data_IF_904342317726
#
_entry.id   IF_904342317726
#
_cell.length_a   1.000
_cell.length_b   1.000
_cell.length_c   1.000
_cell.angle_alpha   90.00
_cell.angle_beta   90.00
_cell.angle_gamma   90.00
#
_symmetry.space_group_name_H-M   'P 1'
#
loop_
_entity.id
_entity.type
_entity.pdbx_description
1 polymer ?
#
# COMPACT_ATOMS: atom_id res chain seq x y z
N UNK A 1 37.74 31.76 37.33
CA UNK A 1 36.67 32.17 38.39
C UNK A 1 36.23 31.09 39.27
N UNK A 2 36.40 30.90 40.18
CA UNK A 2 35.91 29.48 40.86
C UNK A 2 34.97 29.68 41.58
N UNK A 3 33.60 29.43 41.11
CA UNK A 3 32.03 29.55 41.93
C UNK A 3 32.26 28.81 42.91
N UNK A 4 31.96 29.46 44.15
CA UNK A 4 31.88 28.39 45.58
C UNK A 4 30.58 27.48 45.55
N UNK A 5 31.44 26.42 46.02
CA UNK A 5 30.14 25.13 46.06
C UNK A 5 28.92 25.17 45.91
N UNK A 6 28.82 26.09 47.08
CA UNK A 6 27.62 26.63 47.46
C UNK A 6 26.84 27.16 46.95
N UNK A 7 27.00 28.26 45.91
CA UNK A 7 26.46 28.70 45.17
C UNK A 7 26.04 27.93 43.76
N UNK A 8 26.50 26.99 43.61
CA UNK A 8 26.08 26.06 42.76
C UNK A 8 24.81 25.14 43.25
N UNK A 9 24.82 24.70 44.48
CA UNK A 9 23.74 23.54 45.12
C UNK A 9 22.62 24.63 45.18
N UNK A 10 22.79 26.19 45.57
CA UNK A 10 21.36 27.04 45.48
C UNK A 10 20.69 26.70 44.10
N UNK A 11 21.65 26.85 42.83
CA UNK A 11 21.52 27.20 41.78
C UNK A 11 20.31 25.61 41.82
N UNK A 12 21.01 24.71 41.56
CA UNK A 12 20.30 23.34 41.52
C UNK A 12 18.64 23.39 41.96
N UNK A 13 18.61 23.30 43.46
CA UNK A 13 17.82 23.69 44.41
C UNK A 13 16.93 24.39 43.34
N UNK A 14 17.28 25.64 42.70
CA UNK A 14 16.51 26.72 42.55
C UNK A 14 15.53 26.31 40.76
N UNK A 15 16.47 25.40 40.23
CA UNK A 15 15.86 24.37 38.89
C UNK A 15 15.04 23.07 39.52
N UNK A 16 15.33 22.81 40.36
CA UNK A 16 14.16 21.75 41.12
C UNK A 16 12.93 22.28 41.64
N UNK A 17 12.77 22.74 42.09
CA UNK A 17 11.46 24.26 42.55
C UNK A 17 10.97 24.90 41.24
N UNK A 18 11.45 24.87 40.23
CA UNK A 18 11.01 25.50 39.01
C UNK A 18 10.16 24.19 38.40
N UNK A 19 11.04 23.38 38.54
CA UNK A 19 10.47 22.02 37.33
C UNK A 19 9.60 21.27 37.91
N UNK A 20 9.25 21.21 39.46
CA UNK A 20 7.96 20.78 40.06
C UNK A 20 6.53 22.11 39.98
N UNK A 21 6.89 23.35 39.64
CA UNK A 21 6.40 24.72 39.73
C UNK A 21 5.51 24.02 38.30
N UNK A 22 6.60 23.91 36.92
CA UNK A 22 6.05 23.75 35.64
C UNK A 22 5.55 22.04 35.38
N UNK A 23 5.61 21.61 36.42
CA UNK A 23 4.69 20.29 36.03
C UNK A 23 3.09 20.30 36.63
N UNK A 24 2.76 21.19 37.17
CA UNK A 24 1.61 21.43 37.61
C UNK A 24 0.37 21.03 36.60
N UNK A 25 0.16 19.84 36.34
CA UNK A 25 -1.04 19.64 35.83
C UNK A 25 -2.53 20.36 35.98
N UNK A 26 -2.87 21.28 35.77
CA UNK A 26 -4.43 21.90 36.15
C UNK A 26 -5.13 21.18 34.94
N UNK A 27 -5.35 19.70 35.55
CA UNK A 27 -6.74 19.36 35.36
C UNK A 27 -7.81 19.76 35.74
N UNK A 28 -8.92 20.55 35.12
CA UNK A 28 -10.26 21.52 35.23
C UNK A 28 -11.21 20.41 35.04
N UNK A 29 -11.85 19.46 36.12
CA UNK A 29 -12.44 18.07 36.49
C UNK A 29 -13.72 18.86 36.73
N UNK A 30 -14.01 20.06 36.96
CA UNK A 30 -15.51 20.91 37.02
C UNK A 30 -16.49 21.09 35.84
N UNK A 31 -16.24 20.55 34.56
CA UNK A 31 -17.18 20.81 33.55
C UNK A 31 -18.00 19.51 33.66
N UNK A 32 -19.35 19.91 34.13
CA UNK A 32 -20.22 18.95 34.21
C UNK A 32 -21.27 19.40 33.12
N UNK A 33 -21.64 18.41 31.79
CA UNK A 33 -22.10 18.79 30.77
C UNK A 33 -23.55 17.81 30.92
N UNK A 34 -24.39 18.41 30.63
CA UNK A 34 -25.94 17.57 30.79
C UNK A 34 -26.60 17.72 29.39
N UNK A 35 -27.05 16.29 29.27
CA UNK A 35 -27.83 15.75 27.66
C UNK A 35 -29.17 15.89 28.11
N UNK A 36 -30.15 16.27 28.05
CA UNK A 36 -31.10 15.44 28.22
C UNK A 36 -32.44 15.75 26.48
N UNK A 37 -32.45 13.92 26.53
CA UNK A 37 -32.62 13.43 25.52
C UNK A 37 -34.09 13.09 25.60
N UNK A 38 -35.44 13.72 24.43
CA UNK A 38 -36.56 13.68 24.84
C UNK A 38 -37.04 12.43 23.63
N UNK A 39 -37.42 11.02 23.91
CA UNK A 39 -37.42 9.95 23.34
C UNK A 39 -38.90 9.95 22.85
N UNK A 40 -40.19 10.58 22.99
CA UNK A 40 -41.12 10.75 22.29
C UNK A 40 -41.56 11.38 20.82
N UNK A 41 -40.60 11.77 20.57
CA UNK A 41 -40.39 12.48 19.28
C UNK A 41 -39.07 11.58 18.67
N UNK A 42 -39.80 10.82 17.67
CA UNK A 42 -38.25 10.17 16.85
C UNK A 42 -38.89 9.94 15.26
N UNK A 43 -38.49 10.00 14.10
CA UNK A 43 -38.30 9.40 13.22
C UNK A 43 -37.83 8.23 12.75
N UNK A 44 -37.95 6.98 11.84
CA UNK A 44 -37.41 6.29 11.18
C UNK A 44 -36.17 6.60 11.13
N UNK A 45 -34.99 5.90 11.37
CA UNK A 45 -33.37 6.47 10.84
C UNK A 45 -33.00 5.38 9.18
N UNK A 46 -33.26 6.42 8.22
CA UNK A 46 -33.37 5.28 6.61
C UNK A 46 -32.03 4.18 6.89
N UNK A 47 -32.32 3.11 6.09
CA UNK A 47 -32.00 2.08 6.10
C UNK A 47 -30.55 2.35 4.91
N UNK A 48 -30.52 3.30 4.46
CA UNK A 48 -29.10 3.85 3.16
C UNK A 48 -28.56 4.68 3.99
N UNK A 49 -28.54 5.04 5.52
CA UNK A 49 -28.35 6.04 5.92
C UNK A 49 -26.79 5.47 6.45
N UNK A 50 -26.07 4.35 5.89
CA UNK A 50 -24.66 4.01 6.35
C UNK A 50 -24.34 3.11 4.69
N UNK A 51 -23.62 3.46 4.08
CA UNK A 51 -23.08 2.77 3.08
C UNK A 51 -21.55 3.04 3.00
N UNK A 52 -21.31 2.21 1.04
CA UNK A 52 -19.56 2.38 1.43
C UNK A 52 -19.15 3.09 -0.19
N UNK A 53 -19.24 3.80 -0.14
CA UNK A 53 -18.13 4.77 -1.61
C UNK A 53 -16.84 4.05 -2.32
N UNK A 54 -17.03 3.58 -3.31
CA UNK A 54 -15.49 2.59 -4.30
C UNK A 54 -15.30 3.76 -5.19
N UNK A 55 -14.21 4.00 -5.27
CA UNK A 55 -13.41 4.16 -6.42
C UNK A 55 -12.16 3.41 -6.36
N UNK A 56 -11.67 2.75 -8.12
CA UNK A 56 -10.15 2.70 -8.31
C UNK A 56 -8.76 3.62 -7.96
N UNK A 57 -8.44 3.49 -6.34
CA UNK A 57 -7.80 4.01 -5.74
C UNK A 57 -6.48 3.46 -4.73
N UNK A 58 -5.45 3.49 -4.93
CA UNK A 58 -4.60 2.62 -4.21
C UNK A 58 -4.88 0.82 -4.08
N UNK A 59 -4.77 1.00 -5.80
CA UNK A 59 -5.27 -0.46 -5.81
C UNK A 59 -6.52 -1.00 -5.34
N UNK A 60 -7.58 -0.45 -4.54
CA UNK A 60 -8.95 -1.21 -3.85
C UNK A 60 -9.56 -2.07 -5.02
N UNK A 61 -9.56 -1.75 -6.19
CA UNK A 61 -9.79 -3.00 -7.23
C UNK A 61 -8.96 -4.08 -7.25
N UNK A 62 -8.19 -3.31 -8.40
CA UNK A 62 -6.95 -4.15 -8.98
C UNK A 62 -6.05 -4.36 -8.05
N UNK A 63 -6.02 -5.14 -7.64
CA UNK A 63 -4.84 -5.98 -5.94
C UNK A 63 -5.43 -5.60 -4.71
N UNK A 64 -6.81 -5.41 -5.13
CA UNK A 64 -7.61 -5.44 -3.53
C UNK A 64 -8.91 -5.97 -3.91
N UNK A 65 -10.21 -5.62 -4.31
CA UNK A 65 -11.68 -6.47 -4.38
C UNK A 65 -11.45 -7.53 -5.42
N UNK A 66 -10.70 -6.99 -6.20
CA UNK A 66 -10.68 -7.99 -7.77
C UNK A 66 -9.55 -8.75 -7.20
N UNK A 67 -10.03 -10.05 -7.79
CA UNK A 67 -9.35 -11.53 -7.05
C UNK A 67 -8.40 -12.04 -8.61
N UNK A 68 -8.26 -11.34 -9.36
CA UNK A 68 -6.85 -11.22 -9.99
C UNK A 68 -5.60 -11.03 -9.15
N UNK A 69 -4.59 -11.90 -9.36
CA UNK A 69 -3.06 -11.78 -8.61
C UNK A 69 -2.34 -11.33 -9.83
N UNK A 70 -2.20 -11.77 -11.04
CA UNK A 70 -1.57 -11.09 -11.87
C UNK A 70 -1.72 -9.56 -12.14
N UNK A 71 -0.36 -9.06 -11.45
CA UNK A 71 -0.49 -7.43 -12.26
C UNK A 71 0.24 -7.00 -13.50
N UNK A 72 -0.40 -6.27 -14.41
CA UNK A 72 -0.70 -6.11 -15.70
C UNK A 72 -0.60 -7.44 -16.89
N UNK A 73 -1.63 -8.10 -16.44
CA UNK A 73 -1.84 -9.26 -16.91
C UNK A 73 -2.41 -9.26 -18.82
N UNK A 74 -2.39 -8.03 -19.28
CA UNK A 74 -3.13 -7.45 -20.26
C UNK A 74 -1.77 -6.84 -21.48
N UNK A 75 -0.95 -6.48 -20.51
CA UNK A 75 0.32 -5.61 -21.09
C UNK A 75 -0.09 -4.38 -21.41
N UNK A 76 -1.54 -3.75 -21.03
CA UNK A 76 -1.88 -2.70 -20.95
C UNK A 76 -1.65 -1.00 -20.50
N UNK A 77 -0.79 -1.57 -20.00
CA UNK A 77 -0.49 -0.34 -18.16
C UNK A 77 1.07 0.78 -19.67
N UNK A 78 1.43 0.39 -20.68
CA UNK A 78 2.35 1.16 -21.51
C UNK A 78 0.90 2.34 -22.50
N UNK A 79 -0.22 1.98 -22.58
CA UNK A 79 -1.49 2.95 -23.46
C UNK A 79 -0.84 1.83 -24.63
N UNK A 80 -1.01 3.28 -25.00
CA UNK A 80 -0.50 3.08 -26.97
C UNK A 80 0.99 3.10 -27.11
N UNK A 81 1.89 3.20 -26.34
CA UNK A 81 3.78 3.31 -26.72
C UNK A 81 3.89 2.15 -26.88
N UNK A 82 4.49 1.26 -27.89
CA UNK A 82 5.33 0.26 -28.17
C UNK A 82 6.75 0.22 -28.43
N UNK A 83 7.33 -0.62 -27.50
CA UNK A 83 7.14 -1.71 -26.92
C UNK A 83 6.06 -1.17 -25.36
N UNK A 84 5.02 -1.83 -25.20
CA UNK A 84 4.68 -1.64 -24.08
C UNK A 84 5.14 -1.79 -22.96
N UNK A 85 4.60 -1.15 -21.72
CA UNK A 85 5.22 -1.12 -20.46
C UNK A 85 5.18 -2.89 -19.43
N UNK A 86 6.34 -3.27 -19.71
CA UNK A 86 6.65 -4.41 -19.26
C UNK A 86 6.11 -4.52 -17.54
N UNK A 87 7.30 -3.68 -16.76
CA UNK A 87 6.67 -3.88 -15.39
C UNK A 87 5.45 -4.11 -14.70
N UNK A 88 5.37 -4.90 -13.85
CA UNK A 88 5.96 -5.45 -13.06
C UNK A 88 6.44 -6.91 -13.55
N UNK A 89 6.34 -7.31 -14.37
CA UNK A 89 6.94 -8.58 -14.96
C UNK A 89 8.35 -8.82 -15.07
N UNK A 90 8.92 -9.69 -14.62
CA UNK A 90 10.18 -10.14 -14.92
C UNK A 90 10.81 -11.09 -15.80
N UNK A 91 11.88 -11.02 -16.64
CA UNK A 91 12.77 -12.23 -17.44
C UNK A 91 13.50 -13.26 -16.42
N UNK A 92 13.04 -14.68 -16.28
CA UNK A 92 13.49 -15.66 -15.94
C UNK A 92 14.43 -16.37 -16.98
N UNK A 93 15.77 -15.87 -16.71
CA UNK A 93 16.90 -16.62 -17.62
C UNK A 93 17.62 -15.47 -17.79
N UNK A 94 18.69 -15.48 -19.49
CA UNK A 94 19.60 -14.57 -19.45
C UNK A 94 18.94 -14.44 -20.95
N UNK A 95 19.72 -12.97 -21.73
CA UNK A 95 19.57 -12.56 -23.00
C UNK A 95 20.01 -14.00 -24.07
N UNK A 96 20.74 -14.77 -23.35
CA UNK A 96 21.35 -15.80 -24.11
C UNK A 96 20.42 -17.00 -24.75
N UNK A 97 19.73 -16.97 -23.88
CA UNK A 97 18.43 -18.09 -23.59
C UNK A 97 17.23 -17.56 -23.79
N UNK A 98 16.34 -16.46 -23.59
CA UNK A 98 15.51 -15.72 -24.19
C UNK A 98 15.52 -14.69 -24.16
N UNK A 99 14.71 -14.00 -25.81
CA UNK A 99 13.72 -13.11 -25.38
C UNK A 99 12.42 -12.80 -25.53
N UNK A 100 12.41 -11.59 -24.84
CA UNK A 100 10.99 -11.06 -24.53
C UNK A 100 10.71 -10.01 -24.82
N UNK A 101 9.32 -9.61 -25.72
CA UNK A 101 9.05 -8.16 -26.52
C UNK A 101 7.73 -8.38 -26.03
N UNK A 102 7.06 -7.16 -26.15
CA UNK A 102 5.41 -6.90 -26.59
C UNK A 102 5.24 -6.16 -28.17
N UNK A 103 4.14 -7.15 -28.83
CA UNK A 103 4.16 -6.49 -30.11
C UNK A 103 2.75 -6.52 -30.11
N UNK A 104 1.94 -6.01 -31.72
CA UNK A 104 0.71 -5.69 -31.76
C UNK A 104 -0.29 -6.97 -32.34
N UNK A 105 0.26 -8.08 -31.85
CA UNK A 105 -0.03 -9.37 -32.89
C UNK A 105 -1.45 -10.13 -31.89
N UNK A 106 -1.84 -9.78 -30.68
CA UNK A 106 -2.64 -10.13 -30.02
C UNK A 106 -4.52 -10.37 -31.04
N UNK A 107 -4.87 -11.85 -30.93
CA UNK A 107 -6.44 -11.31 -31.50
C UNK A 107 -7.36 -11.13 -30.87
N UNK A 108 -6.99 -10.13 -30.13
CA UNK A 108 -8.30 -9.79 -29.27
C UNK A 108 -8.70 -7.98 -29.85
N UNK A 109 -9.68 -7.94 -29.94
CA UNK A 109 -9.90 -6.72 -30.71
C UNK A 109 -9.38 -5.06 -30.01
N UNK A 110 -10.22 -5.35 -28.62
CA UNK A 110 -9.66 -4.65 -27.72
C UNK A 110 -8.41 -4.29 -26.88
N UNK A 111 -7.61 -5.14 -27.12
CA UNK A 111 -6.34 -5.36 -26.92
C UNK A 111 -5.58 -5.81 -27.87
N UNK A 112 -4.58 -5.43 -28.22
CA UNK A 112 -4.18 -5.65 -29.33
C UNK A 112 -2.27 -6.13 -29.03
N UNK A 113 -1.88 -5.45 -27.71
CA UNK A 113 -0.57 -6.24 -27.31
C UNK A 113 -0.99 -7.97 -26.43
N UNK A 114 0.26 -8.32 -26.99
CA UNK A 114 0.33 -9.66 -27.06
C UNK A 114 1.90 -9.55 -26.19
N UNK A 115 2.24 -10.69 -25.53
CA UNK A 115 4.24 -10.58 -25.24
C UNK A 115 4.62 -12.16 -25.79
N UNK A 116 5.56 -11.73 -26.71
CA UNK A 116 6.10 -12.65 -27.47
C UNK A 116 7.45 -13.05 -26.42
N UNK A 117 7.93 -14.48 -26.40
CA UNK A 117 8.86 -15.14 -25.99
C UNK A 117 9.37 -15.65 -26.59
N UNK A 118 10.55 -15.78 -27.21
CA UNK A 118 11.55 -16.77 -27.94
C UNK A 118 12.42 -17.39 -27.07
N UNK A 119 12.30 -18.36 -27.25
CA UNK A 119 13.52 -19.40 -26.42
C UNK A 119 14.91 -19.94 -27.26
N UNK A 120 15.43 -19.33 -26.76
CA UNK A 120 17.06 -19.64 -27.78
C UNK A 120 17.94 -20.66 -26.73
N UNK A 121 17.60 -21.23 -26.01
CA UNK A 121 18.63 -22.39 -26.03
C UNK A 121 17.78 -23.82 -26.32
N UNK A 122 18.77 -24.31 -26.39
CA UNK A 122 18.69 -25.79 -26.93
C UNK A 122 18.55 -26.71 -26.00
N UNK A 123 19.89 -26.57 -24.79
CA UNK A 123 19.82 -27.36 -23.62
C UNK A 123 19.32 -26.09 -22.71
N UNK A 124 18.37 -26.10 -22.10
CA UNK A 124 18.28 -24.97 -21.04
C UNK A 124 18.36 -25.24 -19.83
N UNK A 125 18.80 -23.99 -18.75
CA UNK A 125 19.19 -24.36 -17.27
C UNK A 125 17.99 -25.07 -17.04
N UNK A 126 18.35 -26.11 -15.66
CA UNK A 126 17.38 -27.09 -14.71
C UNK A 126 16.46 -25.87 -14.09
N UNK A 127 16.46 -24.78 -14.26
CA UNK A 127 15.35 -23.50 -13.32
C UNK A 127 14.74 -23.03 -14.30
N UNK A 128 14.99 -23.88 -15.36
CA UNK A 128 14.08 -23.17 -16.64
C UNK A 128 14.32 -21.51 -17.13
N UNK A 129 13.58 -21.08 -18.36
CA UNK A 129 13.53 -19.87 -18.96
C UNK A 129 11.82 -19.46 -19.18
N UNK A 130 11.61 -18.41 -18.82
CA UNK A 130 10.53 -17.57 -19.16
C UNK A 130 10.26 -16.31 -18.27
N UNK A 131 9.40 -16.33 -17.80
CA UNK A 131 8.75 -14.59 -17.07
C UNK A 131 8.23 -14.77 -16.02
N UNK A 132 8.62 -14.19 -14.69
CA UNK A 132 7.83 -14.31 -13.82
C UNK A 132 6.74 -12.80 -13.31
N UNK A 133 5.69 -13.03 -12.66
CA UNK A 133 4.87 -11.94 -12.14
C UNK A 133 5.17 -12.21 -10.73
N UNK A 134 4.88 -10.64 -9.93
CA UNK A 134 5.31 -10.45 -8.71
C UNK A 134 3.45 -10.82 -7.98
N UNK A 135 2.90 -10.14 -8.45
CA UNK A 135 1.51 -9.57 -8.52
C UNK A 135 1.31 -8.25 -7.86
N UNK A 136 0.44 -8.12 -7.17
CA UNK A 136 -0.01 -6.91 -6.51
C UNK A 136 0.95 -7.08 -4.83
N UNK A 137 2.44 -6.68 -5.54
CA UNK A 137 3.34 -6.63 -3.60
C UNK A 137 3.34 -7.93 -3.38
N UNK A 138 3.03 -9.07 -3.58
CA UNK A 138 2.99 -10.72 -3.68
C UNK A 138 1.85 -11.14 -4.15
N UNK A 139 2.05 -12.62 -4.00
CA UNK A 139 0.78 -13.47 -4.41
C UNK A 139 0.52 -14.50 -2.99
N UNK A 140 -0.86 -14.32 -2.23
CA UNK A 140 -0.76 -15.42 -1.24
C UNK A 140 -1.02 -16.63 -1.89
N UNK A 141 -0.24 -17.27 -1.44
CA UNK A 141 -0.35 -19.06 -1.76
C UNK A 141 -1.26 -19.64 -1.07
N UNK A 142 -2.80 -19.79 -0.84
CA UNK A 142 -3.53 -20.79 -0.65
C UNK A 142 -3.79 -22.03 -0.34
N UNK A 143 -4.13 -22.89 0.20
CA UNK A 143 -4.65 -24.35 -0.21
C UNK A 143 -5.99 -24.20 -1.49
N UNK A 144 -6.19 -23.57 -1.93
CA UNK A 144 -7.32 -23.70 -2.99
C UNK A 144 -6.32 -23.83 -4.25
N UNK A 145 -7.08 -24.79 -5.35
CA UNK A 145 -6.67 -24.56 -7.03
C UNK A 145 -7.14 -23.21 -7.43
N UNK A 146 -6.13 -23.12 -8.28
CA UNK A 146 -5.82 -21.81 -8.78
C UNK A 146 -6.23 -22.16 -10.67
#
# INVERSE_FOLDING_TARGET
MVFSKSCSSFLRLCLIIVSFIAFQCNADGGQTSTLVVNAAQGRPMPDTLFGVFYEEINHAGAGGLWSELVNNRGFEAGGKKMPSNFAPWTIVGTETTIHVETELSSCFERNKVALRMDVLCDNCPFDGVGISNPGYWGMVRITKKY
#
